data_IF_953726707849
#
_entry.id   IF_953726707849
#
_cell.length_a   1.000
_cell.length_b   1.000
_cell.length_c   1.000
_cell.angle_alpha   90.00
_cell.angle_beta   90.00
_cell.angle_gamma   90.00
#
_symmetry.space_group_name_H-M   'P 1'
#
loop_
_entity.id
_entity.type
_entity.pdbx_description
1 polymer ?
#
# COMPACT_ATOMS: atom_id res chain seq x y z
N UNK A 1 -3.83 2.26 -18.48
CA UNK A 1 -3.30 3.33 -19.10
C UNK A 1 -2.62 2.69 -20.38
N UNK A 2 -2.27 3.94 -21.16
CA UNK A 2 -1.54 3.60 -22.31
C UNK A 2 -0.26 3.62 -22.59
N UNK A 3 0.10 3.52 -23.72
CA UNK A 3 2.16 3.03 -23.31
C UNK A 3 2.76 4.17 -23.26
N UNK A 4 2.45 5.48 -23.56
CA UNK A 4 3.01 7.06 -23.38
C UNK A 4 3.55 7.15 -22.04
N UNK A 5 1.88 6.76 -21.13
CA UNK A 5 2.12 7.24 -19.68
C UNK A 5 3.15 6.01 -18.87
N UNK A 6 3.02 4.68 -19.41
CA UNK A 6 3.90 3.97 -18.73
C UNK A 6 5.17 4.22 -19.36
N UNK A 7 5.71 4.71 -20.11
CA UNK A 7 6.83 5.02 -20.46
C UNK A 7 7.27 6.84 -19.93
N UNK A 8 6.78 7.25 -19.28
CA UNK A 8 6.55 8.76 -18.72
C UNK A 8 6.44 7.99 -17.17
N UNK A 9 6.28 6.98 -16.67
CA UNK A 9 6.18 6.56 -15.45
C UNK A 9 7.86 6.22 -15.15
N UNK A 10 7.98 4.90 -15.78
CA UNK A 10 8.92 4.08 -15.90
C UNK A 10 10.14 5.21 -16.03
N UNK A 11 10.26 6.05 -17.02
CA UNK A 11 11.64 7.56 -16.83
C UNK A 11 11.34 8.05 -15.37
N UNK A 12 10.46 8.66 -14.65
CA UNK A 12 10.47 8.99 -13.39
C UNK A 12 10.88 8.23 -12.36
N UNK A 13 10.52 6.71 -12.48
CA UNK A 13 11.32 5.57 -11.72
C UNK A 13 12.69 5.38 -11.99
N UNK A 14 13.30 5.39 -12.88
CA UNK A 14 14.67 5.83 -13.41
C UNK A 14 14.88 7.18 -13.08
N UNK A 15 14.46 7.96 -12.33
CA UNK A 15 15.09 9.33 -12.24
C UNK A 15 15.62 9.67 -13.51
N UNK A 16 15.14 9.82 -14.89
CA UNK A 16 15.38 10.19 -15.71
C UNK A 16 14.23 11.44 -16.52
N UNK A 17 13.14 11.68 -15.46
CA UNK A 17 12.63 12.81 -15.70
C UNK A 17 12.06 13.33 -14.29
N UNK A 18 12.09 14.85 -14.11
CA UNK A 18 11.15 15.11 -12.67
C UNK A 18 9.93 14.64 -12.70
N UNK A 19 9.12 15.02 -11.43
CA UNK A 19 7.94 15.03 -10.76
C UNK A 19 6.79 15.78 -11.81
N UNK A 20 7.50 17.15 -12.05
CA UNK A 20 6.87 18.14 -13.08
C UNK A 20 7.12 17.86 -14.23
N UNK A 21 8.13 17.33 -14.92
CA UNK A 21 8.09 16.52 -16.19
C UNK A 21 7.15 15.49 -16.94
N UNK A 22 6.83 14.87 -15.39
CA UNK A 22 5.90 13.72 -15.15
C UNK A 22 4.32 14.06 -15.64
N UNK A 23 3.83 14.80 -14.58
CA UNK A 23 2.90 15.49 -14.70
C UNK A 23 2.52 16.06 -15.36
N UNK A 24 3.75 17.19 -16.25
CA UNK A 24 3.25 17.72 -17.79
C UNK A 24 3.02 16.67 -18.80
N UNK A 25 3.48 15.63 -18.48
CA UNK A 25 3.06 14.19 -19.65
C UNK A 25 1.61 13.60 -19.95
N UNK A 26 1.28 13.55 -18.41
CA UNK A 26 0.13 13.34 -18.03
C UNK A 26 -1.13 14.37 -18.86
N UNK A 27 -1.59 14.55 -19.82
CA UNK A 27 -2.64 15.39 -20.17
C UNK A 27 -3.63 15.61 -19.68
N UNK A 28 -3.86 14.93 -18.16
CA UNK A 28 -4.96 15.10 -17.12
C UNK A 28 -4.34 16.38 -16.64
N UNK A 29 -5.90 17.08 -16.19
CA UNK A 29 -6.17 18.61 -15.27
C UNK A 29 -5.76 17.64 -14.07
N UNK A 30 -4.49 18.72 -12.89
CA UNK A 30 -3.93 17.86 -11.83
C UNK A 30 -4.71 17.53 -10.67
N UNK A 31 -5.96 18.28 -11.21
CA UNK A 31 -7.18 18.23 -10.03
C UNK A 31 -7.88 16.99 -10.01
N UNK A 32 -8.00 16.21 -11.05
CA UNK A 32 -8.59 15.16 -11.92
C UNK A 32 -7.72 13.54 -11.91
N UNK A 33 -6.43 14.16 -11.12
CA UNK A 33 -5.09 13.11 -11.14
C UNK A 33 -5.82 12.35 -9.98
N UNK A 34 -6.24 11.76 -8.54
CA UNK A 34 -6.73 11.29 -7.69
C UNK A 34 -7.69 10.42 -8.35
N UNK A 35 -8.62 11.04 -9.19
CA UNK A 35 -10.23 10.06 -9.90
C UNK A 35 -9.01 8.97 -11.09
N UNK A 36 -8.52 9.90 -11.86
CA UNK A 36 -7.80 8.96 -12.52
C UNK A 36 -7.03 8.02 -12.31
N UNK A 37 -6.30 8.52 -11.55
CA UNK A 37 -5.44 7.29 -10.41
C UNK A 37 -6.30 6.15 -10.04
N UNK A 38 -7.28 6.64 -9.46
CA UNK A 38 -8.79 5.25 -8.86
C UNK A 38 -9.00 4.09 -9.77
N UNK A 39 -9.57 5.46 -10.96
CA UNK A 39 -9.77 4.69 -12.26
C UNK A 39 -8.56 3.47 -12.92
N UNK A 40 -7.65 4.15 -12.98
CA UNK A 40 -6.66 2.77 -13.28
C UNK A 40 -6.14 2.02 -12.78
N UNK A 41 -5.96 1.94 -10.93
CA UNK A 41 -6.13 0.73 -10.29
C UNK A 41 -7.06 -0.40 -10.60
N UNK A 42 -8.53 0.14 -10.36
CA UNK A 42 -9.33 -0.83 -10.59
C UNK A 42 -9.95 -1.51 -12.30
N UNK A 43 -9.05 -0.89 -13.47
CA UNK A 43 -8.21 -1.04 -14.70
C UNK A 43 -7.32 -2.43 -14.28
N UNK A 44 -5.87 -2.04 -13.48
CA UNK A 44 -4.81 -2.98 -13.51
C UNK A 44 -5.43 -4.27 -12.36
N UNK A 45 -6.43 -3.89 -11.76
CA UNK A 45 -6.98 -5.31 -10.63
C UNK A 45 -7.63 -5.60 -11.69
N UNK A 46 -8.74 -5.46 -12.56
CA UNK A 46 -9.83 -6.24 -13.19
C UNK A 46 -8.53 -7.19 -14.30
N UNK A 47 -7.68 -6.63 -14.87
CA UNK A 47 -6.62 -7.21 -15.76
C UNK A 47 -5.64 -7.87 -15.28
N UNK A 48 -5.40 -8.31 -13.77
CA UNK A 48 -3.97 -8.88 -13.01
C UNK A 48 -2.99 -8.22 -13.69
N UNK A 49 -2.93 -6.81 -13.79
CA UNK A 49 -1.83 -6.07 -14.46
C UNK A 49 -0.23 -6.10 -13.66
N UNK A 50 0.59 -7.26 -13.13
CA UNK A 50 0.84 -6.64 -12.13
C UNK A 50 2.24 -5.73 -12.39
N UNK A 51 2.30 -5.26 -13.75
CA UNK A 51 3.35 -4.22 -14.15
C UNK A 51 2.78 -2.57 -13.91
N UNK A 52 1.61 -2.75 -14.36
CA UNK A 52 0.61 -1.33 -14.61
C UNK A 52 0.26 -1.13 -13.44
N UNK A 53 0.25 -2.32 -12.37
CA UNK A 53 -0.01 -1.97 -10.86
C UNK A 53 1.35 -1.32 -10.35
N UNK A 54 2.46 -2.14 -10.26
CA UNK A 54 3.67 -1.73 -9.87
C UNK A 54 3.83 -0.13 -10.25
N UNK A 55 3.77 0.49 -11.45
CA UNK A 55 4.02 1.60 -12.09
C UNK A 55 2.37 2.53 -11.34
N UNK A 56 1.75 2.00 -11.07
CA UNK A 56 0.46 2.82 -11.03
C UNK A 56 0.55 3.12 -9.02
N UNK A 57 1.26 2.29 -8.48
CA UNK A 57 1.93 2.11 -6.95
C UNK A 57 2.81 3.43 -6.74
N UNK A 58 3.78 3.55 -7.96
CA UNK A 58 4.78 4.68 -7.73
C UNK A 58 4.00 5.69 -7.74
N UNK A 59 2.98 5.83 -8.61
CA UNK A 59 2.44 6.87 -9.24
C UNK A 59 1.71 7.65 -8.04
N UNK A 60 1.11 6.77 -7.03
CA UNK A 60 0.28 7.09 -6.37
C UNK A 60 1.42 8.21 -5.21
N UNK A 61 2.14 7.34 -4.88
CA UNK A 61 3.25 8.26 -4.10
C UNK A 61 3.80 9.55 -4.59
N UNK A 62 4.23 9.09 -5.66
CA UNK A 62 4.70 10.84 -6.53
C UNK A 62 3.86 11.71 -6.21
N UNK A 63 2.14 11.40 -6.49
CA UNK A 63 0.73 12.51 -6.55
C UNK A 63 0.62 12.30 -5.87
N UNK A 64 0.63 11.84 -4.31
CA UNK A 64 -0.29 11.63 -2.86
C UNK A 64 -1.61 11.25 -3.16
N UNK A 65 -1.95 10.71 -4.40
CA UNK A 65 -2.95 10.14 -5.34
C UNK A 65 -4.03 8.75 -4.24
N UNK A 66 -3.44 8.30 -3.42
CA UNK A 66 -3.60 7.57 -2.22
C UNK A 66 -4.34 8.14 -1.47
N UNK A 67 -5.83 8.45 -2.16
CA UNK A 67 -7.23 8.75 -1.22
C UNK A 67 -8.07 7.61 -0.66
N UNK A 68 -9.53 8.19 -0.14
CA UNK A 68 -10.38 7.94 0.78
C UNK A 68 -11.01 6.71 -0.08
N UNK A 69 -11.24 7.15 -2.10
CA UNK A 69 -12.05 6.25 -2.61
C UNK A 69 -10.98 5.00 -3.56
N UNK A 70 -9.24 5.25 -2.74
CA UNK A 70 -8.57 3.85 -3.15
C UNK A 70 -8.59 2.94 -2.08
N UNK A 71 -9.10 3.24 -0.68
CA UNK A 71 -9.15 2.38 -0.05
C UNK A 71 -9.74 0.68 -0.28
N UNK A 72 -10.62 0.45 -0.31
CA UNK A 72 -11.71 -0.45 -1.05
C UNK A 72 -11.04 -1.55 -2.03
N UNK A 73 -10.06 -0.68 -3.49
CA UNK A 73 -9.40 -1.76 -4.18
C UNK A 73 -8.26 -1.88 -3.86
N UNK A 74 -7.60 -0.98 -2.54
CA UNK A 74 -6.20 -1.48 -2.07
C UNK A 74 -6.28 -2.85 -1.19
N UNK A 75 -7.21 -2.38 -0.19
CA UNK A 75 -7.72 -3.47 0.80
C UNK A 75 -7.84 -5.30 -0.48
N UNK A 76 -8.37 -4.88 -1.44
CA UNK A 76 -8.96 -6.09 -2.43
C UNK A 76 -7.43 -6.76 -2.90
N UNK A 77 -6.31 -5.60 -3.13
CA UNK A 77 -4.94 -6.14 -3.39
C UNK A 77 -4.23 -6.70 -2.51
N UNK A 78 -4.35 -6.09 -1.04
CA UNK A 78 -4.08 -6.71 -0.23
C UNK A 78 -3.83 -8.32 -0.41
N UNK A 79 -5.00 -8.93 -0.57
CA UNK A 79 -5.59 -10.50 -0.69
C UNK A 79 -5.34 -11.05 -1.79
N UNK A 80 -4.19 -10.35 -2.49
CA UNK A 80 -4.54 -11.36 -3.93
C UNK A 80 -2.99 -11.93 -3.86
N UNK A 81 -2.70 -12.72 -5.10
CA UNK A 81 -1.55 -13.25 -5.06
C UNK A 81 -0.59 -12.90 -6.39
N UNK A 82 -1.06 -12.23 -7.41
CA UNK A 82 -0.86 -11.95 -8.77
C UNK A 82 0.09 -10.78 -8.77
N UNK A 83 0.39 -10.44 -7.87
CA UNK A 83 1.70 -9.55 -7.40
C UNK A 83 1.97 -9.31 -6.17
N UNK A 84 3.31 -8.63 -6.46
CA UNK A 84 3.80 -8.34 -5.36
C UNK A 84 4.38 -7.28 -4.37
N UNK A 85 3.14 -5.90 -5.05
CA UNK A 85 3.08 -5.13 -4.03
C UNK A 85 2.16 -4.61 -2.92
N UNK A 86 2.43 -5.49 -2.35
CA UNK A 86 1.52 -5.97 -1.06
C UNK A 86 2.48 -5.03 0.19
N UNK A 87 3.80 -4.87 0.26
CA UNK A 87 4.57 -4.02 1.08
C UNK A 87 4.38 -2.35 0.87
N UNK A 88 4.29 -2.01 -0.17
CA UNK A 88 4.00 -0.91 -1.00
C UNK A 88 2.51 -0.09 -0.02
N UNK A 89 1.44 -1.32 -0.10
CA UNK A 89 0.11 -0.75 -0.28
C UNK A 89 -0.02 -1.21 1.35
N UNK A 90 0.31 -1.51 1.65
CA UNK A 90 0.48 -1.71 3.42
C UNK A 90 1.12 -0.29 3.77
N UNK A 91 2.61 0.02 3.13
CA UNK A 91 2.79 2.06 3.56
C UNK A 91 2.03 2.86 3.35
N UNK A 92 1.40 2.85 2.04
CA UNK A 92 0.19 3.75 1.67
C UNK A 92 -0.79 3.58 2.59
N UNK A 93 -1.50 2.42 3.52
CA UNK A 93 -1.84 2.68 4.61
C UNK A 93 -2.07 3.03 5.60
N UNK A 94 -0.47 3.29 6.04
CA UNK A 94 -0.08 4.51 6.80
C UNK A 94 -0.13 5.67 7.34
N UNK A 95 -0.50 6.07 5.76
CA UNK A 95 -0.66 7.82 5.55
C UNK A 95 -2.17 8.08 5.36
N UNK A 96 -3.12 6.82 4.59
CA UNK A 96 -4.36 6.89 4.85
C UNK A 96 -5.43 7.04 5.80
N UNK A 97 -4.69 6.44 7.20
CA UNK A 97 -5.05 5.59 7.98
C UNK A 97 -6.66 5.24 8.50
N UNK A 98 -7.07 4.81 7.55
CA UNK A 98 -8.24 4.20 7.12
C UNK A 98 -8.88 3.58 7.89
N UNK A 99 -9.84 3.67 8.94
CA UNK A 99 -10.37 2.01 9.20
C UNK A 99 -11.09 1.28 8.76
N UNK A 100 -11.38 1.47 7.59
CA UNK A 100 -12.01 0.83 6.48
C UNK A 100 -10.73 -0.34 6.07
N UNK A 101 -9.21 -0.62 6.43
CA UNK A 101 -8.22 -1.34 6.19
C UNK A 101 -7.89 -2.04 7.35
N UNK A 102 -8.27 -2.24 8.59
CA UNK A 102 -8.19 -2.58 9.59
C UNK A 102 -8.16 -4.57 9.84
N UNK A 103 -8.95 -4.51 9.10
CA UNK A 103 -9.15 -6.32 8.87
C UNK A 103 -8.24 -6.61 7.81
N UNK A 104 -7.94 -5.81 6.55
CA UNK A 104 -7.15 -6.66 5.25
C UNK A 104 -5.87 -6.30 5.70
N UNK A 105 -5.36 -5.28 6.51
CA UNK A 105 -4.27 -5.09 7.03
C UNK A 105 -3.81 -6.28 8.48
N UNK A 106 -4.97 -6.59 8.85
CA UNK A 106 -4.39 -7.53 9.93
C UNK A 106 -4.14 -8.84 9.36
N UNK A 107 -5.34 -8.98 8.39
CA UNK A 107 -4.98 -10.61 7.70
C UNK A 107 -3.98 -10.94 6.83
N UNK A 108 -2.92 -9.34 6.27
CA UNK A 108 -1.71 -9.46 5.50
C UNK A 108 -0.76 -9.80 6.49
N UNK A 109 -0.67 -8.91 7.47
CA UNK A 109 0.28 -9.07 8.52
C UNK A 109 0.63 -10.31 8.90
N UNK A 110 -0.46 -11.33 8.48
CA UNK A 110 -0.19 -13.16 9.18
C UNK A 110 -0.10 -13.96 8.28
N UNK A 111 -0.46 -13.17 6.76
CA UNK A 111 -0.38 -14.00 5.25
C UNK A 111 1.13 -14.07 4.61
N UNK A 112 1.46 -15.12 4.81
CA UNK A 112 2.98 -15.11 3.72
C UNK A 112 2.39 -15.85 2.50
N UNK A 113 3.36 -14.80 1.48
CA UNK A 113 3.07 -14.48 0.00
C UNK A 113 4.17 -15.55 -0.39
N UNK A 114 4.04 -16.65 -1.41
CA UNK A 114 5.15 -17.24 -2.04
C UNK A 114 5.91 -16.33 -2.35
N UNK A 115 6.11 -14.83 -3.19
CA UNK A 115 7.77 -14.20 -3.05
C UNK A 115 7.82 -14.06 -1.86
N UNK A 116 7.77 -13.54 -0.93
CA UNK A 116 8.37 -13.62 0.31
C UNK A 116 8.82 -14.80 1.25
N UNK A 117 8.96 -15.87 0.99
CA UNK A 117 9.38 -17.00 1.84
C UNK A 117 10.54 -16.98 2.40
N UNK A 118 11.37 -16.34 1.66
CA UNK A 118 12.93 -15.70 2.25
C UNK A 118 12.73 -14.96 2.63
N UNK A 119 11.88 -13.86 3.23
CA UNK A 119 11.95 -12.61 3.90
C UNK A 119 11.70 -13.08 5.23
N UNK A 120 13.10 -13.16 5.57
CA UNK A 120 13.51 -13.12 7.64
C UNK A 120 13.40 -11.91 8.20
N UNK A 121 12.88 -10.56 7.45
CA UNK A 121 12.47 -9.50 8.23
C UNK A 121 11.01 -9.21 8.46
N UNK A 122 9.74 -9.93 8.08
CA UNK A 122 8.28 -10.10 7.57
C UNK A 122 7.97 -8.37 7.63
N UNK A 123 8.51 -7.79 6.22
CA UNK A 123 8.97 -6.30 6.10
C UNK A 123 7.31 -6.46 6.37
N UNK A 124 6.59 -6.68 5.09
CA UNK A 124 4.67 -6.42 5.08
C UNK A 124 4.40 -6.73 6.36
N UNK A 125 4.58 -7.41 7.24
CA UNK A 125 3.55 -8.07 8.80
C UNK A 125 4.28 -6.74 9.81
N UNK A 126 5.24 -6.00 9.68
CA UNK A 126 6.23 -4.91 10.05
C UNK A 126 4.92 -3.55 9.40
N UNK A 127 5.11 -3.23 8.25
CA UNK A 127 4.64 -2.11 7.22
C UNK A 127 2.84 -2.04 7.73
N UNK A 128 2.47 -3.52 8.12
CA UNK A 128 1.02 -3.46 8.49
C UNK A 128 0.71 -3.22 10.01
N UNK A 129 1.53 -3.84 10.59
CA UNK A 129 1.59 -3.32 12.42
C UNK A 129 1.45 -1.79 12.03
N UNK A 130 3.06 -1.10 11.52
CA UNK A 130 2.80 0.16 11.14
C UNK A 130 1.35 1.34 10.94
N UNK A 131 1.03 0.36 10.21
CA UNK A 131 -0.61 1.15 9.18
C UNK A 131 -1.55 1.16 10.32
N UNK A 132 -1.61 0.00 10.95
CA UNK A 132 -2.70 -0.41 12.35
C UNK A 132 -2.22 0.53 13.32
N UNK A 133 -1.07 0.69 13.71
CA UNK A 133 -0.56 1.68 14.82
C UNK A 133 -1.40 3.31 14.25
N UNK A 134 -0.44 3.51 12.98
CA UNK A 134 -1.38 4.81 12.54
C UNK A 134 -2.56 4.96 12.78
N UNK A 135 -3.50 3.86 12.30
CA UNK A 135 -5.01 3.67 12.24
C UNK A 135 -5.48 4.89 13.78
N UNK A 136 -5.18 4.27 14.77
CA UNK A 136 -5.23 4.34 16.01
C UNK A 136 -6.84 4.19 16.60
N UNK A 137 -7.59 3.07 16.09
CA UNK A 137 -8.49 3.39 16.66
C UNK A 137 -8.81 2.29 17.77
N UNK A 138 -9.67 2.46 18.59
CA UNK A 138 -9.81 1.11 19.37
C UNK A 138 -10.28 -0.04 18.45
N UNK A 139 -10.89 -0.30 17.40
CA UNK A 139 -10.60 -1.75 16.48
C UNK A 139 -8.88 -2.12 15.81
N UNK A 140 -8.39 -0.80 15.83
CA UNK A 140 -6.60 -1.50 15.31
C UNK A 140 -6.30 -1.50 16.43
N UNK A 141 -6.25 -1.04 17.70
CA UNK A 141 -5.83 -1.60 19.15
C UNK A 141 -5.93 -2.98 19.34
N UNK A 142 -7.14 -3.85 19.35
CA UNK A 142 -7.64 -4.94 19.43
C UNK A 142 -6.74 -5.68 18.60
N UNK A 143 -6.81 -5.42 17.24
CA UNK A 143 -5.75 -6.16 15.87
C UNK A 143 -4.20 -6.11 16.34
N UNK A 144 -3.79 -4.52 16.63
CA UNK A 144 -2.31 -5.09 17.80
C UNK A 144 -2.59 -6.01 18.55
N UNK A 145 -3.04 -6.04 19.41
CA UNK A 145 -3.29 -7.01 20.85
C UNK A 145 -2.92 -8.35 20.20
N UNK A 146 -3.75 -8.87 19.19
CA UNK A 146 -3.85 -10.11 18.59
C UNK A 146 -2.41 -10.16 18.07
N UNK A 147 -1.64 -9.82 17.41
CA UNK A 147 -0.86 -9.57 16.40
C UNK A 147 0.92 -9.85 17.66
N UNK A 148 0.47 -8.88 19.13
CA UNK A 148 1.75 -9.16 20.06
C UNK A 148 1.09 -10.40 20.63
N UNK A 149 0.55 -11.56 20.51
CA UNK A 149 0.83 -12.51 21.19
C UNK A 149 0.96 -13.66 19.75
N UNK A 150 1.41 -13.54 18.59
CA UNK A 150 1.49 -14.54 18.04
C UNK A 150 2.68 -15.13 18.06
N UNK A 151 3.20 -16.02 17.55
CA UNK A 151 4.37 -16.89 17.46
C UNK A 151 5.45 -16.19 16.76
N UNK A 152 5.78 -15.71 15.48
CA UNK A 152 6.32 -15.22 15.10
C UNK A 152 7.05 -13.80 15.84
N UNK A 153 8.62 -13.80 16.03
CA UNK A 153 8.78 -13.29 17.40
C UNK A 153 9.20 -12.04 16.82
N UNK A 154 9.50 -11.53 15.02
CA UNK A 154 9.13 -10.24 14.77
C UNK A 154 7.54 -9.40 14.50
N UNK A 155 7.28 -10.02 14.60
CA UNK A 155 5.45 -9.64 14.69
C UNK A 155 4.98 -9.71 15.90
N UNK A 156 5.75 -9.78 16.87
CA UNK A 156 4.88 -10.03 18.10
C UNK A 156 5.34 -8.64 18.74
N UNK A 157 6.98 -8.67 18.83
CA UNK A 157 7.40 -7.61 19.41
C UNK A 157 7.23 -6.28 18.38
N UNK A 158 7.02 -6.30 17.63
CA UNK A 158 6.71 -5.12 17.01
C UNK A 158 5.13 -4.56 17.15
N UNK A 159 4.40 -5.16 17.30
CA UNK A 159 2.98 -4.67 18.01
C UNK A 159 3.31 -4.74 19.37
N UNK A 160 3.78 -5.57 20.13
CA UNK A 160 4.39 -5.05 21.89
C UNK A 160 4.77 -3.35 21.77
N UNK A 161 5.61 -3.20 21.12
CA UNK A 161 6.26 -1.70 21.11
C UNK A 161 5.12 -0.39 20.36
N UNK A 162 4.70 -1.07 19.64
CA UNK A 162 3.48 0.08 19.18
C UNK A 162 2.36 0.05 20.13
N UNK A 163 1.97 -0.71 20.85
CA UNK A 163 0.93 -1.14 21.69
C UNK A 163 1.50 0.02 22.93
N UNK A 164 2.87 -0.18 23.34
CA UNK A 164 3.55 0.46 23.97
C UNK A 164 3.42 2.07 23.67
N UNK A 165 3.68 2.45 22.88
CA UNK A 165 4.30 3.39 22.06
C UNK A 165 3.03 4.84 21.82
N UNK A 166 2.02 5.29 22.75
CA UNK A 166 0.62 6.24 22.79
C UNK A 166 1.23 7.17 21.88
N UNK A 167 0.55 6.84 20.65
CA UNK A 167 0.17 8.10 19.51
C UNK A 167 -0.89 9.36 20.25
N UNK A 168 0.34 10.45 20.60
CA UNK A 168 -0.31 11.39 21.63
C UNK A 168 -1.42 12.49 20.70
#
# INVERSE_FOLDING_TARGET
MNNQERELIENHMFKSITKEKLLKGFNVEIELMPKYFNELLHVAYNEKNADDLELLIHLGFVFESFLKDSVDILCKLLEETWHIQHENIASAFQWLESPGAIESLYKAALTRFEYLDYDEAFALAVKCIWALWAINTPESHKKLELLSRVDNEIIRECAQERLADKKS
#
